data_IF_589056257651
#
_entry.id   IF_589056257651
#
_cell.length_a   1.000
_cell.length_b   1.000
_cell.length_c   1.000
_cell.angle_alpha   90.00
_cell.angle_beta   90.00
_cell.angle_gamma   90.00
#
_symmetry.space_group_name_H-M   'P 1'
#
loop_
_entity.id
_entity.type
_entity.pdbx_description
1 polymer ?
#
# COMPACT_ATOMS: atom_id res chain seq x y z
N UNK A 1 59.96 -47.34 -0.44
CA UNK A 1 60.46 -49.11 0.19
C UNK A 1 59.10 -49.54 1.57
N UNK A 2 58.45 -50.33 1.58
CA UNK A 2 57.43 -50.68 2.65
C UNK A 2 55.97 -50.83 2.28
N UNK A 3 55.80 -51.80 1.87
CA UNK A 3 54.21 -52.25 1.61
C UNK A 3 52.95 -52.45 3.20
N UNK A 4 52.18 -51.66 3.18
CA UNK A 4 50.77 -52.53 3.02
C UNK A 4 50.65 -53.23 4.76
N UNK A 5 49.71 -53.03 5.20
CA UNK A 5 48.47 -53.31 6.03
C UNK A 5 46.77 -52.90 6.18
N UNK A 6 46.16 -53.54 5.52
CA UNK A 6 44.83 -52.82 5.59
C UNK A 6 43.69 -53.25 6.91
N UNK A 7 43.04 -52.55 7.39
CA UNK A 7 42.11 -52.99 8.55
C UNK A 7 41.20 -52.00 8.23
N UNK A 8 39.90 -52.74 7.37
CA UNK A 8 38.21 -52.72 7.31
C UNK A 8 37.56 -52.58 8.99
N UNK A 9 36.81 -51.60 9.38
CA UNK A 9 35.87 -51.58 10.12
C UNK A 9 34.44 -50.68 9.75
N UNK A 10 34.07 -51.22 8.72
CA UNK A 10 32.50 -51.25 9.24
C UNK A 10 32.11 -49.54 9.01
N UNK A 11 31.01 -49.36 8.23
CA UNK A 11 29.79 -48.94 8.19
C UNK A 11 29.32 -47.74 9.17
N UNK A 12 29.23 -46.76 8.44
CA UNK A 12 28.23 -45.85 9.54
C UNK A 12 28.09 -44.99 8.49
N UNK A 13 26.81 -44.71 7.93
CA UNK A 13 26.28 -43.96 6.65
C UNK A 13 25.37 -42.97 7.63
N UNK A 14 26.15 -41.56 6.86
CA UNK A 14 26.21 -40.31 7.86
C UNK A 14 24.32 -40.12 7.66
N UNK A 15 23.73 -39.47 8.98
CA UNK A 15 22.31 -39.72 8.92
C UNK A 15 21.25 -38.75 7.90
N UNK A 16 20.66 -38.74 7.35
CA UNK A 16 20.35 -38.21 5.86
C UNK A 16 19.46 -37.03 6.69
N UNK A 17 19.99 -36.30 7.61
CA UNK A 17 19.10 -35.17 8.12
C UNK A 17 19.50 -33.89 7.90
N UNK A 18 19.85 -33.86 6.53
CA UNK A 18 19.49 -32.38 5.52
C UNK A 18 18.98 -32.46 4.62
N UNK A 19 18.04 -33.27 4.43
CA UNK A 19 17.45 -33.14 2.80
C UNK A 19 15.83 -33.23 3.32
N UNK A 20 15.32 -33.44 5.06
CA UNK A 20 14.38 -33.01 5.77
C UNK A 20 13.97 -30.80 5.40
N UNK A 21 15.29 -30.68 5.51
CA UNK A 21 15.31 -29.73 6.65
C UNK A 21 15.35 -28.39 5.41
N UNK A 22 15.54 -28.47 3.74
CA UNK A 22 15.64 -27.78 2.92
C UNK A 22 14.17 -27.99 2.21
N UNK A 23 13.05 -29.02 2.94
CA UNK A 23 12.00 -29.41 2.38
C UNK A 23 10.68 -28.49 3.18
N UNK A 24 11.33 -27.47 4.16
CA UNK A 24 10.47 -26.97 5.42
C UNK A 24 10.56 -24.84 5.02
N UNK A 25 11.26 -24.78 3.31
CA UNK A 25 11.33 -23.29 3.46
C UNK A 25 10.53 -22.80 2.08
N UNK A 26 9.49 -23.21 1.69
CA UNK A 26 8.58 -23.12 0.37
C UNK A 26 7.14 -22.03 0.72
N UNK A 27 6.83 -22.47 2.15
CA UNK A 27 5.61 -21.73 2.29
C UNK A 27 5.93 -19.89 2.72
N UNK A 28 6.44 -19.13 1.61
CA UNK A 28 6.56 -17.43 1.34
C UNK A 28 5.07 -17.94 0.78
N UNK A 29 4.15 -16.81 1.16
CA UNK A 29 2.59 -16.68 0.63
C UNK A 29 3.03 -16.48 -1.06
N UNK A 30 3.01 -17.72 -1.39
CA UNK A 30 2.28 -17.92 -3.09
C UNK A 30 2.40 -16.56 -3.55
N UNK A 31 2.98 -16.26 -4.55
CA UNK A 31 3.17 -14.96 -4.99
C UNK A 31 1.88 -14.43 -5.79
N UNK A 32 0.90 -13.89 -5.03
CA UNK A 32 0.08 -13.06 -6.28
C UNK A 32 0.27 -12.08 -6.51
N UNK A 33 -0.19 -12.11 -7.79
CA UNK A 33 -0.06 -11.03 -9.18
C UNK A 33 -1.17 -9.74 -8.17
N UNK A 34 -0.94 -8.62 -7.57
CA UNK A 34 -2.17 -7.63 -7.07
C UNK A 34 -2.52 -7.31 -8.36
N UNK A 35 -1.76 -7.08 -9.11
CA UNK A 35 -2.92 -6.74 -10.56
C UNK A 35 -3.95 -7.31 -10.95
N UNK A 36 -3.81 -8.89 -10.84
CA UNK A 36 -4.92 -9.64 -10.93
C UNK A 36 -5.99 -9.85 -10.28
N UNK A 37 -6.34 -8.61 -9.48
CA UNK A 37 -7.37 -8.53 -8.83
C UNK A 37 -7.92 -7.14 -9.01
N UNK A 38 -7.45 -6.58 -10.48
CA UNK A 38 -8.01 -5.27 -10.56
C UNK A 38 -8.54 -5.14 -11.88
N UNK A 39 -9.78 -4.51 -12.35
CA UNK A 39 -10.22 -4.15 -13.71
C UNK A 39 -9.26 -3.33 -14.20
N UNK A 40 -9.62 -2.29 -13.27
CA UNK A 40 -8.63 -1.04 -13.76
C UNK A 40 -7.67 -0.27 -12.87
N UNK A 41 -6.35 -0.35 -13.18
CA UNK A 41 -5.30 0.08 -12.27
C UNK A 41 -5.46 1.85 -11.98
N UNK A 42 -4.82 2.26 -10.41
CA UNK A 42 -4.77 3.83 -11.04
C UNK A 42 -5.48 4.85 -10.38
N UNK A 43 -4.87 5.60 -11.64
CA UNK A 43 -5.91 6.87 -12.15
C UNK A 43 -6.83 6.21 -12.80
N UNK A 44 -7.18 5.22 -13.75
CA UNK A 44 -8.08 4.35 -14.34
C UNK A 44 -9.37 4.09 -13.71
N UNK A 45 -8.77 4.35 -12.31
CA UNK A 45 -10.50 4.21 -11.55
C UNK A 45 -11.12 5.05 -10.85
N UNK A 46 -10.05 6.16 -11.57
CA UNK A 46 -10.90 7.46 -10.77
C UNK A 46 -12.14 7.54 -11.99
N UNK A 47 -13.41 8.41 -11.41
CA UNK A 47 -14.35 9.29 -12.52
C UNK A 47 -13.59 10.49 -12.77
N UNK A 48 -13.91 11.11 -14.22
CA UNK A 48 -13.80 11.88 -14.91
C UNK A 48 -13.93 13.59 -14.15
N UNK A 49 -13.45 14.28 -14.23
CA UNK A 49 -13.67 15.45 -13.60
C UNK A 49 -14.72 16.07 -14.34
N UNK A 50 -15.25 16.37 -15.03
CA UNK A 50 -16.24 16.75 -15.22
C UNK A 50 -17.45 16.24 -14.75
N UNK A 51 -17.42 15.00 -14.61
CA UNK A 51 -18.76 13.98 -14.18
C UNK A 51 -18.20 14.35 -12.50
N UNK A 52 -17.68 14.64 -11.85
CA UNK A 52 -17.48 14.61 -10.60
C UNK A 52 -17.53 15.99 -9.94
N UNK A 53 -17.31 16.99 -10.85
CA UNK A 53 -17.85 18.69 -10.70
C UNK A 53 -19.65 18.64 -10.83
N UNK A 54 -19.89 17.70 -11.98
CA UNK A 54 -21.62 18.03 -11.86
C UNK A 54 -21.99 16.55 -10.67
N UNK A 55 -21.79 15.98 -10.31
CA UNK A 55 -22.03 15.10 -8.72
C UNK A 55 -21.95 16.11 -7.72
N UNK A 56 -20.82 16.75 -8.04
CA UNK A 56 -20.85 17.62 -6.64
C UNK A 56 -21.44 18.41 -6.39
N UNK A 57 -22.01 18.99 -7.50
CA UNK A 57 -23.31 20.59 -7.51
C UNK A 57 -24.55 19.90 -7.38
N UNK A 58 -24.88 18.30 -7.14
CA UNK A 58 -25.94 18.43 -6.60
C UNK A 58 -25.52 17.81 -4.56
N UNK A 59 -24.66 18.39 -4.25
CA UNK A 59 -24.75 17.87 -2.85
C UNK A 59 -24.84 19.47 -2.12
N UNK A 60 -25.90 20.28 -0.87
CA UNK A 60 -26.31 20.94 -0.12
C UNK A 60 -25.21 21.68 -0.32
N UNK A 61 -24.98 22.84 -1.04
CA UNK A 61 -23.95 23.80 -0.73
C UNK A 61 -23.57 23.92 0.74
N UNK A 62 -22.39 24.05 0.52
CA UNK A 62 -21.29 24.46 2.26
C UNK A 62 -21.71 25.52 2.68
N UNK A 63 -22.34 25.62 3.85
CA UNK A 63 -23.09 27.28 4.93
C UNK A 63 -21.54 28.38 4.86
N UNK A 64 -21.52 29.02 4.61
CA UNK A 64 -20.62 30.10 4.64
C UNK A 64 -19.39 30.28 5.54
N UNK A 65 -18.41 29.61 6.08
CA UNK A 65 -17.14 29.06 6.86
C UNK A 65 -15.97 29.83 6.87
N UNK A 66 -15.81 31.00 7.35
CA UNK A 66 -14.73 32.09 6.97
C UNK A 66 -13.58 30.96 7.79
N UNK A 67 -13.52 29.96 8.59
CA UNK A 67 -12.86 29.09 9.21
C UNK A 67 -11.88 27.88 8.01
N UNK A 68 -13.16 27.91 6.60
CA UNK A 68 -12.72 26.85 6.32
C UNK A 68 -11.67 27.73 4.67
N UNK A 69 -10.55 27.72 4.74
CA UNK A 69 -9.39 28.73 3.52
C UNK A 69 -9.86 27.71 2.26
N UNK A 70 -10.28 26.70 1.92
CA UNK A 70 -9.76 26.00 0.93
C UNK A 70 -10.93 24.53 1.22
N UNK A 71 -11.90 24.89 0.19
CA UNK A 71 -13.21 24.24 0.35
C UNK A 71 -13.86 23.47 -0.74
N UNK A 72 -14.77 22.72 -1.06
CA UNK A 72 -15.33 22.17 -2.02
C UNK A 72 -15.68 23.05 -3.65
N UNK A 73 -15.26 24.02 -3.75
CA UNK A 73 -15.53 25.76 -4.36
C UNK A 73 -14.80 25.80 -5.23
N UNK A 74 -13.27 25.60 -4.21
CA UNK A 74 -12.37 25.85 -5.24
C UNK A 74 -11.36 24.89 -6.04
N UNK A 75 -12.03 23.42 -5.79
CA UNK A 75 -11.49 22.16 -7.04
C UNK A 75 -9.68 22.19 -6.39
N UNK A 76 -9.47 22.44 -5.23
CA UNK A 76 -8.12 22.16 -4.84
C UNK A 76 -7.72 20.39 -4.66
N UNK A 77 -6.59 20.74 -4.24
CA UNK A 77 -5.77 19.02 -3.96
C UNK A 77 -5.86 18.11 -3.03
N UNK A 78 -6.26 19.18 -1.88
CA UNK A 78 -6.96 19.30 -0.71
C UNK A 78 -7.74 20.35 -0.07
N UNK A 79 -8.96 19.56 1.50
CA UNK A 79 -9.19 20.75 2.02
C UNK A 79 -8.25 21.39 3.52
N UNK A 80 -8.12 22.53 2.93
CA UNK A 80 -7.73 23.54 4.26
C UNK A 80 -8.51 24.12 4.93
N UNK A 81 -8.62 24.19 6.50
CA UNK A 81 -8.90 24.72 7.67
C UNK A 81 -8.08 25.14 8.85
N UNK A 82 -8.35 26.62 9.13
CA UNK A 82 -8.10 27.20 9.92
C UNK A 82 -8.55 26.90 11.04
N UNK A 83 -7.31 26.25 12.07
CA UNK A 83 -7.17 25.88 13.71
C UNK A 83 -7.17 27.37 14.68
N UNK A 84 -6.29 28.16 14.11
CA UNK A 84 -6.17 29.46 14.43
C UNK A 84 -5.32 30.59 13.54
N UNK A 85 -5.16 31.60 13.71
CA UNK A 85 -4.49 32.59 13.05
C UNK A 85 -3.19 32.41 12.45
N UNK A 86 -2.39 31.49 12.46
CA UNK A 86 -1.44 31.36 12.30
C UNK A 86 -1.00 29.58 11.73
N UNK A 87 -2.16 28.82 12.19
CA UNK A 87 -2.16 28.02 11.52
C UNK A 87 -3.15 27.13 11.42
N UNK A 88 -3.38 26.36 9.87
CA UNK A 88 -4.10 25.60 9.01
C UNK A 88 -4.14 24.33 8.96
N UNK A 89 -5.09 23.04 9.08
CA UNK A 89 -4.70 22.17 8.99
C UNK A 89 -5.11 21.83 7.26
N UNK A 90 -3.94 20.82 6.55
CA UNK A 90 -3.96 20.49 5.63
C UNK A 90 -4.77 19.24 5.67
N UNK A 91 -5.85 18.72 4.74
CA UNK A 91 -6.35 17.54 5.16
C UNK A 91 -7.10 16.74 3.31
N UNK A 92 -6.34 15.71 3.39
CA UNK A 92 -6.34 15.01 1.64
C UNK A 92 -6.83 13.59 2.15
N UNK A 93 -7.41 12.48 1.48
CA UNK A 93 -7.82 11.38 1.70
C UNK A 93 -7.83 11.02 -0.12
N UNK A 94 -6.80 9.64 -0.24
CA UNK A 94 -6.42 8.90 -1.43
C UNK A 94 -6.15 7.52 -1.34
N UNK A 95 -7.02 6.60 -2.24
CA UNK A 95 -6.75 5.22 -2.36
C UNK A 95 -7.03 4.91 -3.43
N UNK A 96 -6.40 3.82 -4.17
CA UNK A 96 -6.49 3.33 -5.92
C UNK A 96 -6.12 1.86 -5.50
N UNK A 97 -6.88 1.09 -6.48
CA UNK A 97 -6.52 -0.40 -6.95
C UNK A 97 -5.31 -0.41 -7.01
N UNK A 98 -4.43 -1.52 -6.65
CA UNK A 98 -3.24 -2.40 -6.92
C UNK A 98 -2.93 -1.68 -8.65
N UNK A 99 -1.25 -1.35 -8.64
CA UNK A 99 -0.76 -0.62 -9.70
C UNK A 99 0.33 -1.35 -10.31
N UNK A 100 0.77 -2.25 -8.98
CA UNK A 100 2.18 -2.98 -9.22
C UNK A 100 1.71 -4.43 -8.69
N UNK A 101 2.47 -5.61 -8.49
CA UNK A 101 2.19 -6.44 -8.20
C UNK A 101 2.62 -7.23 -6.88
N UNK A 102 3.73 -5.96 -6.58
CA UNK A 102 4.46 -6.00 -5.26
C UNK A 102 3.71 -5.31 -4.18
N UNK A 103 3.07 -5.82 -3.08
CA UNK A 103 2.77 -5.64 -2.00
C UNK A 103 3.20 -4.10 -1.21
N UNK A 104 4.11 -4.41 -0.75
CA UNK A 104 5.21 -3.73 -0.37
C UNK A 104 5.36 -2.36 -0.91
N UNK A 105 5.52 -2.79 -2.31
CA UNK A 105 5.79 -1.19 -3.47
C UNK A 105 4.52 -0.94 -3.95
N UNK A 106 3.16 -1.76 -3.83
CA UNK A 106 2.18 -0.60 -3.77
C UNK A 106 1.65 0.11 -2.72
N UNK A 107 1.70 -0.93 -1.40
CA UNK A 107 1.75 0.39 -0.61
C UNK A 107 2.55 1.95 -0.12
N UNK A 108 4.28 1.41 -0.65
CA UNK A 108 4.76 2.63 -0.37
C UNK A 108 4.14 3.96 -1.43
N UNK A 109 4.43 3.22 -2.82
CA UNK A 109 3.41 4.21 -3.59
C UNK A 109 2.03 4.81 -3.50
N UNK A 110 0.71 4.07 -2.99
CA UNK A 110 -0.34 4.28 -2.49
C UNK A 110 -0.01 5.54 -1.40
N UNK A 111 1.40 5.27 -0.46
CA UNK A 111 1.26 6.22 0.86
C UNK A 111 2.02 7.45 -0.29
N UNK A 112 2.89 7.54 -0.57
CA UNK A 112 3.62 8.88 -1.58
C UNK A 112 2.08 9.46 -2.27
N UNK A 113 1.45 9.03 -3.33
CA UNK A 113 0.85 9.79 -3.48
C UNK A 113 -0.44 10.56 -2.78
N UNK A 114 -0.49 9.62 -1.36
CA UNK A 114 -1.75 10.16 -0.56
C UNK A 114 -1.18 11.47 -0.48
N UNK A 115 0.04 11.58 0.30
CA UNK A 115 1.03 12.32 1.12
C UNK A 115 1.35 13.80 -0.28
N UNK A 116 1.40 13.24 -1.81
CA UNK A 116 1.25 14.28 -2.47
C UNK A 116 0.51 15.56 -2.25
N UNK A 117 -0.80 15.56 -2.10
CA UNK A 117 -1.51 16.82 -1.85
C UNK A 117 -1.24 17.40 -0.83
N UNK A 118 -0.69 16.82 0.47
CA UNK A 118 -0.28 17.84 1.36
C UNK A 118 1.04 18.21 0.76
N UNK A 119 1.86 17.87 -0.03
CA UNK A 119 3.03 18.94 -0.28
C UNK A 119 2.96 19.86 -1.25
N UNK A 120 1.53 19.53 -1.94
CA UNK A 120 1.14 20.54 -3.17
C UNK A 120 0.53 21.93 -2.67
N UNK A 121 -0.45 21.68 -1.83
CA UNK A 121 -0.86 23.13 -0.78
C UNK A 121 0.03 23.56 0.15
N UNK A 122 1.79 22.87 0.13
CA UNK A 122 2.85 23.53 0.40
C UNK A 122 2.46 23.01 2.00
N UNK A 123 2.22 21.96 2.65
CA UNK A 123 2.18 21.74 3.62
C UNK A 123 3.31 21.12 4.40
N UNK A 124 2.93 20.65 5.65
CA UNK A 124 3.96 19.21 6.32
C UNK A 124 3.48 18.27 6.62
N UNK A 125 3.02 17.08 6.29
CA UNK A 125 2.36 15.53 6.87
C UNK A 125 3.26 15.70 8.42
N UNK A 126 2.18 15.66 9.23
CA UNK A 126 2.49 15.58 10.67
C UNK A 126 1.50 14.31 11.30
N UNK A 127 0.43 13.49 10.62
CA UNK A 127 -0.54 12.63 10.89
C UNK A 127 -0.91 11.83 9.49
N UNK A 128 -1.33 10.61 9.45
CA UNK A 128 -1.77 9.80 7.98
C UNK A 128 -2.68 8.62 9.30
N UNK A 129 -3.80 8.71 7.73
CA UNK A 129 -4.83 7.67 8.17
C UNK A 129 -4.44 6.68 7.49
N UNK A 130 -4.60 5.41 7.76
CA UNK A 130 -4.59 4.37 6.71
C UNK A 130 -6.28 3.61 6.47
N UNK A 131 -6.45 3.40 4.98
CA UNK A 131 -7.59 3.56 3.96
C UNK A 131 -7.45 2.39 3.57
N UNK A 132 -7.92 1.13 3.51
CA UNK A 132 -8.00 -0.53 2.90
C UNK A 132 -9.14 -1.35 2.83
N UNK A 133 -9.46 -1.74 1.49
CA UNK A 133 -10.36 -2.63 1.06
C UNK A 133 -8.99 -3.77 0.41
N UNK A 134 -9.53 -4.69 1.31
CA UNK A 134 -9.15 -5.86 1.38
C UNK A 134 -9.92 -7.14 1.03
N UNK A 135 -9.43 -8.47 0.39
CA UNK A 135 -10.09 -9.63 -0.29
C UNK A 135 -9.93 -10.59 0.83
N UNK A 136 -9.98 -10.12 2.13
CA UNK A 136 -9.78 -11.57 3.06
C UNK A 136 -9.75 -13.03 2.87
N UNK A 137 -10.65 -13.28 1.74
CA UNK A 137 -11.39 -14.61 1.09
C UNK A 137 -9.89 -14.99 0.40
N UNK A 138 -9.78 -14.09 -0.70
CA UNK A 138 -8.95 -14.47 -1.78
C UNK A 138 -6.96 -14.53 -1.41
N UNK A 139 -6.90 -13.58 -0.03
CA UNK A 139 -5.32 -13.47 0.15
C UNK A 139 -5.36 -13.81 1.87
N UNK A 140 -3.60 -13.99 2.51
CA UNK A 140 -3.28 -13.98 3.39
C UNK A 140 -3.57 -13.12 3.73
N UNK A 141 -3.55 -12.82 5.38
CA UNK A 141 -3.40 -11.79 6.08
C UNK A 141 -1.81 -11.27 5.89
N UNK A 142 -1.05 -11.70 5.65
CA UNK A 142 0.38 -11.44 5.85
C UNK A 142 0.75 -10.40 4.28
N UNK A 143 -0.10 -10.41 3.56
CA UNK A 143 -0.01 -9.17 2.45
C UNK A 143 0.19 -7.84 2.97
N UNK A 144 -1.44 -7.52 4.04
CA UNK A 144 -0.80 -6.43 4.86
C UNK A 144 0.17 -6.33 5.65
N UNK A 145 0.74 -6.86 5.66
CA UNK A 145 1.58 -7.06 7.13
C UNK A 145 2.76 -6.14 6.76
#
# INVERSE_FOLDING_TARGET
MGETTAGNTTGGERPAENEAARSAASDGPAFVKLTSLTTKGGCGCKIGPADLSRIMRSLPPAGPNPDLLVGTDTSDDAGVYRIRDDLALVQTVDFFTPIVDDPYAFGQIAAANALSDVYAMGGRPVCARNIGGFPVKKLPPQVLA
#
